data_IF_208876780207
#
_entry.id   IF_208876780207
#
_cell.length_a   1.000
_cell.length_b   1.000
_cell.length_c   1.000
_cell.angle_alpha   90.00
_cell.angle_beta   90.00
_cell.angle_gamma   90.00
#
_symmetry.space_group_name_H-M   'P 1'
#
loop_
_entity.id
_entity.type
_entity.pdbx_description
1 polymer ?
#
# COMPACT_ATOMS: atom_id res chain seq x y z
N UNK A 1 30.37 -13.09 35.26
CA UNK A 1 29.36 -11.93 34.20
C UNK A 1 28.67 -12.54 34.22
N UNK A 2 27.80 -11.35 34.38
CA UNK A 2 26.19 -11.54 34.15
C UNK A 2 26.56 -10.83 32.26
N UNK A 3 26.07 -11.84 31.90
CA UNK A 3 25.26 -11.22 30.34
C UNK A 3 24.36 -10.05 30.63
N UNK A 4 24.18 -8.36 30.91
CA UNK A 4 23.25 -7.65 30.45
C UNK A 4 22.58 -7.28 29.50
N UNK A 5 22.34 -8.52 28.84
CA UNK A 5 21.22 -8.65 27.53
C UNK A 5 19.85 -8.93 28.78
N UNK A 6 18.79 -8.22 28.36
CA UNK A 6 17.66 -8.91 28.23
C UNK A 6 17.09 -9.36 26.91
N UNK A 7 16.70 -10.56 26.86
CA UNK A 7 15.76 -11.19 25.73
C UNK A 7 14.92 -10.86 25.39
N UNK A 8 14.81 -9.84 24.31
CA UNK A 8 13.40 -9.28 23.73
C UNK A 8 12.31 -10.05 23.75
N UNK A 9 12.50 -11.24 23.14
CA UNK A 9 11.34 -11.93 23.64
C UNK A 9 11.01 -12.30 25.01
N UNK A 10 11.56 -11.84 25.74
CA UNK A 10 10.78 -12.38 27.23
C UNK A 10 10.40 -11.14 27.77
N UNK A 11 10.43 -9.71 27.18
CA UNK A 11 10.33 -8.22 27.83
C UNK A 11 8.58 -7.92 26.68
N UNK A 12 8.76 -8.16 25.66
CA UNK A 12 7.87 -8.08 23.80
C UNK A 12 7.37 -8.87 23.67
N UNK A 13 6.00 -8.54 23.79
CA UNK A 13 5.24 -9.87 23.18
C UNK A 13 4.80 -9.22 21.78
N UNK A 14 5.47 -10.53 21.25
CA UNK A 14 5.43 -10.19 19.69
C UNK A 14 4.01 -10.35 19.42
N UNK A 15 3.55 -8.95 18.50
CA UNK A 15 2.18 -9.13 17.69
C UNK A 15 1.44 -10.22 17.35
N UNK A 16 0.04 -10.24 17.16
CA UNK A 16 -0.52 -11.70 17.18
C UNK A 16 -0.12 -11.59 15.59
N UNK A 17 -0.05 -12.79 14.81
CA UNK A 17 -0.08 -13.17 13.58
C UNK A 17 -1.09 -12.85 13.06
N UNK A 18 -2.69 -11.85 13.34
CA UNK A 18 -3.48 -11.54 12.75
C UNK A 18 -3.47 -10.24 11.85
N UNK A 19 -3.90 -10.75 10.62
CA UNK A 19 -4.41 -10.09 9.42
C UNK A 19 -4.87 -9.06 10.12
N UNK A 20 -4.56 -7.89 9.61
CA UNK A 20 -5.00 -6.78 9.39
C UNK A 20 -6.57 -6.76 8.87
N UNK A 21 -7.40 -6.25 9.55
CA UNK A 21 -8.83 -5.90 9.45
C UNK A 21 -8.96 -4.79 8.70
N UNK A 22 -10.04 -4.80 7.31
CA UNK A 22 -10.53 -3.50 7.21
C UNK A 22 -11.72 -3.37 7.92
N UNK A 23 -11.40 -1.62 7.58
CA UNK A 23 -12.39 -0.76 8.84
C UNK A 23 -13.72 -1.05 8.34
N UNK A 24 -14.75 -0.84 8.93
CA UNK A 24 -16.24 -0.96 8.84
C UNK A 24 -16.73 0.68 8.53
N UNK A 25 -15.69 1.48 8.41
CA UNK A 25 -16.40 3.12 8.08
C UNK A 25 -16.61 3.01 6.77
N UNK A 26 -17.98 3.51 6.25
CA UNK A 26 -17.84 3.89 4.95
C UNK A 26 -17.16 4.75 4.13
N UNK A 27 -16.79 4.04 2.48
CA UNK A 27 -16.10 4.40 2.15
C UNK A 27 -16.58 4.93 0.78
N UNK A 28 -16.30 6.16 0.63
CA UNK A 28 -16.94 7.27 -0.36
C UNK A 28 -16.23 6.95 -1.96
N UNK A 29 -16.33 6.08 -2.69
CA UNK A 29 -15.80 5.24 -3.67
C UNK A 29 -15.42 6.39 -4.71
N UNK A 30 -16.82 7.22 -4.69
CA UNK A 30 -16.38 8.44 -6.00
C UNK A 30 -15.28 9.75 -5.48
N UNK A 31 -15.23 10.00 -3.97
CA UNK A 31 -14.05 10.29 -3.72
C UNK A 31 -12.80 9.88 -4.18
N UNK A 32 -12.75 8.81 -3.65
CA UNK A 32 -11.46 8.16 -4.01
C UNK A 32 -11.27 8.04 -5.32
N UNK A 33 -11.93 7.53 -6.51
CA UNK A 33 -11.87 8.08 -7.93
C UNK A 33 -11.01 9.18 -8.20
N UNK A 34 -11.87 10.39 -7.39
CA UNK A 34 -11.81 11.58 -8.08
C UNK A 34 -10.25 12.07 -7.59
N UNK A 35 -10.09 11.92 -6.22
CA UNK A 35 -8.48 11.33 -6.11
C UNK A 35 -7.80 10.85 -6.52
N UNK A 36 -8.20 9.50 -7.10
CA UNK A 36 -6.69 9.02 -8.02
C UNK A 36 -6.70 9.60 -9.17
N UNK A 37 -7.44 10.10 -9.72
CA UNK A 37 -7.95 10.21 -11.49
C UNK A 37 -6.85 11.23 -11.75
N UNK A 38 -6.70 12.71 -10.66
CA UNK A 38 -5.91 13.87 -10.75
C UNK A 38 -4.78 13.72 -11.19
N UNK A 39 -4.18 12.40 -9.68
CA UNK A 39 -2.02 12.68 -9.68
C UNK A 39 -2.00 11.00 -11.17
N UNK A 40 -3.13 10.36 -11.21
CA UNK A 40 -3.32 9.90 -12.68
C UNK A 40 -2.49 10.43 -14.14
N UNK A 41 -3.36 11.75 -14.04
CA UNK A 41 -2.89 12.31 -15.38
C UNK A 41 -1.51 12.71 -15.50
N UNK A 42 -1.05 13.11 -13.91
CA UNK A 42 0.61 13.53 -14.08
C UNK A 42 1.49 12.30 -13.78
N UNK A 43 1.13 10.93 -13.57
CA UNK A 43 2.02 10.36 -13.62
C UNK A 43 2.98 10.39 -15.05
N UNK A 44 4.70 9.80 -14.84
CA UNK A 44 5.66 9.76 -15.80
C UNK A 44 5.40 8.45 -16.73
N UNK A 45 5.78 8.24 -17.97
CA UNK A 45 5.84 6.91 -18.65
C UNK A 45 5.66 5.75 -17.66
N UNK A 46 6.79 5.46 -17.21
CA UNK A 46 6.89 4.68 -16.35
C UNK A 46 6.54 3.87 -14.88
N UNK A 47 5.93 5.19 -14.16
CA UNK A 47 4.80 4.64 -13.70
C UNK A 47 3.68 4.94 -13.76
N UNK A 48 2.63 5.05 -14.96
CA UNK A 48 1.80 5.11 -15.71
C UNK A 48 1.68 3.67 -16.23
N UNK A 49 2.16 3.12 -17.08
CA UNK A 49 2.57 1.63 -17.51
C UNK A 49 2.45 1.02 -15.72
N UNK A 50 3.04 0.98 -14.87
CA UNK A 50 3.30 0.04 -13.75
C UNK A 50 1.65 0.38 -13.35
N UNK A 51 1.33 1.35 -13.71
CA UNK A 51 -0.07 1.69 -12.60
C UNK A 51 -1.57 0.90 -13.25
N UNK A 52 -1.48 1.33 -14.72
CA UNK A 52 -2.05 0.07 -15.94
C UNK A 52 -1.48 -1.27 -15.78
N UNK A 53 -0.58 -1.96 -15.65
CA UNK A 53 -0.09 -2.99 -15.66
C UNK A 53 -1.36 -4.05 -13.55
N UNK A 54 -0.98 -3.09 -12.91
CA UNK A 54 -1.60 -3.62 -11.87
C UNK A 54 -2.94 -3.25 -11.75
N UNK A 55 -3.47 -2.05 -11.83
CA UNK A 55 -4.99 -2.29 -11.91
C UNK A 55 -5.36 -3.01 -13.28
N UNK A 56 -5.13 -3.67 -14.27
CA UNK A 56 -5.22 -4.27 -15.45
C UNK A 56 -5.43 -5.16 -15.09
N UNK A 57 -4.77 -5.93 -13.48
CA UNK A 57 -4.49 -7.52 -13.43
C UNK A 57 -5.89 -7.34 -12.08
N UNK A 58 -6.21 -6.44 -11.76
CA UNK A 58 -7.18 -6.42 -10.59
C UNK A 58 -8.76 -7.34 -11.21
N UNK A 59 -8.67 -7.20 -12.13
CA UNK A 59 -10.04 -8.17 -13.12
C UNK A 59 -9.73 -9.16 -13.50
N UNK A 60 -8.50 -9.65 -13.70
CA UNK A 60 -7.76 -11.00 -13.98
C UNK A 60 -7.69 -11.98 -12.76
N UNK A 61 -7.98 -13.63 -12.86
CA UNK A 61 -7.87 -14.45 -12.16
C UNK A 61 -6.44 -15.49 -12.08
N UNK A 62 -5.44 -14.63 -13.01
CA UNK A 62 -4.33 -15.18 -12.89
C UNK A 62 -2.99 -14.19 -12.89
N UNK A 63 -1.60 -13.97 -12.22
CA UNK A 63 -0.30 -13.71 -11.37
C UNK A 63 -0.90 -12.19 -11.36
N UNK A 64 -1.35 -11.86 -10.00
CA UNK A 64 -1.07 -10.74 -9.38
C UNK A 64 -0.21 -10.09 -8.36
N UNK A 65 1.10 -10.56 -8.63
CA UNK A 65 2.04 -10.54 -7.64
C UNK A 65 3.32 -9.42 -8.28
N UNK A 66 3.53 -8.04 -8.12
CA UNK A 66 3.89 -6.89 -8.41
C UNK A 66 4.83 -6.81 -7.91
N UNK A 67 6.20 -6.34 -8.24
CA UNK A 67 7.29 -6.30 -7.23
C UNK A 67 7.91 -4.34 -8.46
N UNK A 68 7.55 -3.35 -7.43
CA UNK A 68 7.96 -1.84 -7.94
C UNK A 68 9.35 -1.44 -7.20
N UNK A 69 10.08 -1.33 -8.32
CA UNK A 69 11.35 -0.76 -7.51
C UNK A 69 11.46 0.65 -8.43
N UNK A 70 12.75 1.52 -7.59
CA UNK A 70 13.00 2.42 -7.58
C UNK A 70 14.20 3.14 -7.07
N UNK A 71 14.75 3.97 -7.48
CA UNK A 71 15.59 4.49 -6.49
C UNK A 71 15.06 6.09 -5.83
N UNK A 72 15.28 6.03 -4.73
CA UNK A 72 14.86 7.47 -3.71
C UNK A 72 14.62 8.79 -4.57
N UNK A 73 13.35 9.21 -4.24
CA UNK A 73 13.12 10.23 -5.04
C UNK A 73 12.10 9.74 -6.37
N UNK A 74 11.65 8.91 -6.82
CA UNK A 74 11.32 8.50 -8.16
C UNK A 74 9.59 7.94 -7.84
N UNK A 75 9.06 9.22 -6.83
CA UNK A 75 7.44 8.71 -6.41
C UNK A 75 6.83 7.59 -6.19
N UNK A 76 7.11 6.83 -6.15
CA UNK A 76 6.75 5.44 -5.28
C UNK A 76 5.67 5.37 -4.60
N UNK A 77 5.74 6.20 -3.21
CA UNK A 77 4.43 6.85 -2.27
C UNK A 77 3.37 6.92 -3.66
N UNK A 78 3.77 7.99 -4.05
CA UNK A 78 2.96 8.63 -5.19
C UNK A 78 2.04 7.84 -6.33
N UNK A 79 2.99 6.90 -6.66
CA UNK A 79 2.59 5.76 -7.36
C UNK A 79 1.50 4.82 -6.68
N UNK A 80 2.16 4.50 -5.55
CA UNK A 80 1.24 3.78 -4.81
C UNK A 80 -0.19 4.36 -4.21
N UNK A 81 -0.15 5.54 -3.71
CA UNK A 81 -1.38 6.21 -3.40
C UNK A 81 -2.33 6.63 -4.65
N UNK A 82 -1.45 6.58 -6.03
CA UNK A 82 -2.72 7.10 -7.26
C UNK A 82 -3.15 5.35 -7.27
N UNK A 83 -2.50 4.33 -6.95
CA UNK A 83 -3.06 3.05 -7.35
C UNK A 83 -4.21 2.90 -6.55
N UNK A 84 -3.83 2.95 -4.98
CA UNK A 84 -4.70 2.95 -3.74
C UNK A 84 -5.91 3.60 -4.19
N UNK A 85 -5.69 4.71 -4.53
CA UNK A 85 -7.39 5.68 -4.74
C UNK A 85 -8.42 4.90 -5.83
N UNK A 86 -7.46 4.56 -6.81
CA UNK A 86 -8.09 4.41 -7.99
C UNK A 86 -8.57 2.88 -7.65
N UNK A 87 -8.05 1.87 -6.99
CA UNK A 87 -8.80 0.69 -6.79
C UNK A 87 -9.94 0.56 -5.78
N UNK A 88 -9.75 1.76 -4.81
CA UNK A 88 -11.08 2.00 -4.00
C UNK A 88 -11.62 2.27 -5.17
N UNK A 89 -11.56 3.16 -5.89
CA UNK A 89 -12.95 4.18 -6.49
C UNK A 89 -12.89 2.60 -7.14
N UNK A 90 -12.54 1.81 -7.59
CA UNK A 90 -13.59 0.72 -8.71
C UNK A 90 -14.39 -0.33 -7.55
N UNK A 91 -14.17 -0.22 -6.09
CA UNK A 91 -14.93 -0.54 -5.06
C UNK A 91 -13.80 -2.04 -4.74
N UNK A 92 -12.83 -1.96 -5.56
CA UNK A 92 -11.66 -3.22 -4.82
C UNK A 92 -11.27 -2.98 -3.41
N UNK A 93 -11.12 -4.19 -2.76
CA UNK A 93 -10.74 -3.93 -0.99
C UNK A 93 -9.18 -3.89 -0.87
N UNK A 94 -8.66 -2.64 -0.47
CA UNK A 94 -7.02 -2.66 -0.70
C UNK A 94 -6.69 -2.45 0.84
N UNK A 95 -5.69 -3.53 1.18
CA UNK A 95 -4.67 -3.26 2.49
C UNK A 95 -3.38 -3.07 2.59
N UNK A 96 -3.02 -1.65 3.26
CA UNK A 96 -1.65 -0.73 3.32
C UNK A 96 -1.02 -1.32 4.37
N UNK A 97 0.36 -2.05 4.06
CA UNK A 97 1.31 -2.80 5.11
C UNK A 97 2.67 -2.22 4.47
N UNK A 98 3.12 -1.82 5.72
CA UNK A 98 4.41 -1.87 5.84
C UNK A 98 5.31 -2.17 6.79
N UNK A 99 7.19 -2.41 6.89
CA UNK A 99 7.43 -2.69 7.79
C UNK A 99 7.81 -1.94 8.91
N UNK A 100 8.04 -0.92 8.53
CA UNK A 100 8.22 0.36 9.35
C UNK A 100 7.32 1.44 9.74
N UNK A 101 6.65 1.54 11.02
CA UNK A 101 6.23 2.79 11.37
C UNK A 101 6.02 4.20 10.83
N UNK A 102 7.21 4.33 10.57
CA UNK A 102 7.34 5.70 9.48
C UNK A 102 6.93 5.57 7.74
N UNK A 103 7.45 4.45 7.49
CA UNK A 103 6.39 4.35 6.27
C UNK A 103 5.09 3.43 6.15
N UNK A 104 4.67 2.78 7.15
CA UNK A 104 2.93 2.99 7.07
C UNK A 104 2.53 4.78 7.43
N UNK A 105 3.05 5.27 8.16
CA UNK A 105 2.52 6.95 8.11
C UNK A 105 2.34 7.73 6.82
N UNK A 106 3.55 7.42 5.80
CA UNK A 106 3.11 7.64 4.15
C UNK A 106 2.68 7.03 3.62
N UNK A 107 1.74 5.92 3.89
CA UNK A 107 0.57 5.20 3.12
C UNK A 107 -0.60 5.65 3.18
N UNK A 108 -1.22 6.21 1.96
CA UNK A 108 -2.71 6.14 1.96
C UNK A 108 -3.54 4.98 3.36
N UNK A 109 -4.41 5.55 3.68
CA UNK A 109 -5.19 4.81 4.90
C UNK A 109 -7.02 5.07 4.71
#
# INVERSE_FOLDING_TARGET
>A
MLLLGRDLMQIVTPPTNQRPELSDIPINHEHHQCEGARPYETLNTNQRNAADDILAALDRDEHRCFFIDGPGGTGKTYLYTTIYNLAIGQRCQVLCVAWTGIAANLLSQ
#
